data_IF_816942645225
#
_entry.id   IF_816942645225
#
_cell.length_a   1.000
_cell.length_b   1.000
_cell.length_c   1.000
_cell.angle_alpha   90.00
_cell.angle_beta   90.00
_cell.angle_gamma   90.00
#
_symmetry.space_group_name_H-M   'P 1'
#
loop_
_entity.id
_entity.type
_entity.pdbx_description
1 polymer ?
#
# COMPACT_ATOMS: atom_id res chain seq x y z
N UNK A 1 11.78 23.16 2.68
CA UNK A 1 10.59 21.88 2.10
C UNK A 1 11.07 21.15 2.97
N UNK A 2 10.10 20.55 3.54
CA UNK A 2 10.21 19.26 4.91
C UNK A 2 9.75 18.12 3.65
N UNK A 3 11.18 17.05 4.10
CA UNK A 3 10.91 15.82 3.61
C UNK A 3 10.75 14.51 4.41
N UNK A 4 9.60 13.74 4.58
CA UNK A 4 9.53 12.88 4.86
C UNK A 4 10.45 11.70 4.31
N UNK A 5 11.42 11.02 5.34
CA UNK A 5 12.39 9.48 4.95
C UNK A 5 11.55 8.67 5.87
N UNK A 6 12.09 7.19 5.11
CA UNK A 6 11.20 6.25 5.85
C UNK A 6 13.00 5.52 6.68
N UNK A 7 12.82 5.65 7.79
CA UNK A 7 13.71 5.24 8.65
C UNK A 7 14.11 3.74 8.45
N UNK A 8 14.86 2.95 8.03
CA UNK A 8 14.94 1.49 8.36
C UNK A 8 15.58 0.83 8.99
N UNK A 9 17.27 1.51 9.33
CA UNK A 9 18.06 1.80 9.93
C UNK A 9 18.21 0.78 11.23
N UNK A 10 17.53 1.14 11.81
CA UNK A 10 16.94 0.21 13.34
C UNK A 10 16.46 -0.96 12.95
N UNK A 11 16.08 -1.61 11.95
CA UNK A 11 15.81 -2.61 11.46
C UNK A 11 16.71 -3.68 11.40
N UNK A 12 18.69 -3.75 12.18
CA UNK A 12 19.41 -4.40 12.23
C UNK A 12 19.12 -5.53 13.08
N UNK A 13 19.80 -6.82 12.12
CA UNK A 13 19.85 -8.26 12.66
C UNK A 13 20.46 -8.51 13.86
N UNK A 14 18.92 -9.25 14.80
CA UNK A 14 19.47 -10.37 15.49
C UNK A 14 18.77 -11.00 15.09
N UNK A 15 18.75 -11.54 13.68
CA UNK A 15 17.95 -12.80 13.10
C UNK A 15 18.04 -13.49 14.25
N UNK A 16 17.49 -14.44 15.43
CA UNK A 16 17.26 -15.25 15.93
C UNK A 16 17.64 -16.14 15.11
N UNK A 17 18.27 -17.48 15.96
CA UNK A 17 18.83 -18.68 15.06
C UNK A 17 18.17 -19.34 14.05
N UNK A 18 16.69 -19.46 14.50
CA UNK A 18 15.78 -19.81 14.01
C UNK A 18 14.80 -18.93 13.47
N UNK A 19 14.49 -19.19 12.28
CA UNK A 19 13.15 -18.02 11.88
C UNK A 19 11.68 -18.51 11.11
N UNK A 20 11.29 -18.09 12.09
CA UNK A 20 10.02 -18.56 11.95
C UNK A 20 8.74 -17.81 11.62
N UNK A 21 7.61 -17.84 11.31
CA UNK A 21 6.16 -17.05 11.03
C UNK A 21 6.10 -15.76 12.04
N UNK A 22 6.21 -15.95 13.42
CA UNK A 22 6.33 -15.05 14.42
C UNK A 22 7.02 -14.15 14.54
N UNK A 23 8.88 -14.29 13.89
CA UNK A 23 9.49 -13.52 13.49
C UNK A 23 9.39 -12.56 12.47
N UNK A 24 8.94 -13.39 11.58
CA UNK A 24 8.70 -12.83 9.87
C UNK A 24 8.00 -11.64 10.32
N UNK A 25 6.54 -12.07 11.15
CA UNK A 25 5.49 -10.93 11.21
C UNK A 25 6.03 -10.17 12.18
N UNK A 26 6.54 -10.03 13.37
CA UNK A 26 7.10 -9.19 14.16
C UNK A 26 8.42 -8.06 12.95
N UNK A 27 9.14 -8.98 12.54
CA UNK A 27 9.98 -7.78 12.15
C UNK A 27 9.15 -7.32 10.97
N UNK A 28 8.51 -7.84 10.16
CA UNK A 28 7.72 -6.95 9.03
C UNK A 28 6.72 -5.08 9.45
N UNK A 29 6.40 -5.81 10.71
CA UNK A 29 5.49 -4.78 11.48
C UNK A 29 6.52 -4.08 12.42
N UNK A 30 7.76 -3.77 12.21
CA UNK A 30 9.00 -2.66 12.73
C UNK A 30 9.21 -1.64 11.56
N UNK A 31 8.67 -2.28 10.43
CA UNK A 31 8.40 -0.87 9.38
C UNK A 31 7.31 0.44 9.79
N UNK A 32 7.39 0.88 10.25
CA UNK A 32 6.57 2.13 10.59
C UNK A 32 6.76 3.28 9.00
N UNK A 33 4.96 2.60 8.77
CA UNK A 33 4.73 3.46 7.48
C UNK A 33 2.52 4.01 7.60
N UNK A 34 2.88 5.01 8.22
CA UNK A 34 1.68 5.64 8.24
C UNK A 34 0.99 6.05 6.87
N UNK A 35 1.37 6.89 6.14
CA UNK A 35 0.93 6.82 5.14
C UNK A 35 1.18 5.74 4.03
N UNK A 36 1.13 4.49 4.18
CA UNK A 36 1.25 3.79 3.70
C UNK A 36 2.49 3.69 2.41
N UNK A 37 3.04 4.72 2.09
CA UNK A 37 4.27 4.88 0.91
C UNK A 37 5.38 3.73 0.78
N UNK A 38 5.66 3.29 1.28
CA UNK A 38 6.72 2.10 2.03
C UNK A 38 5.48 0.75 1.49
N UNK A 39 4.62 0.86 1.36
CA UNK A 39 3.35 -0.30 1.11
C UNK A 39 3.73 -1.54 0.26
N UNK A 40 4.66 -1.22 -0.70
CA UNK A 40 5.04 -2.45 -2.00
C UNK A 40 6.11 -3.21 -1.51
N UNK A 41 7.00 -2.44 -0.51
CA UNK A 41 8.10 -3.15 0.16
C UNK A 41 7.58 -4.07 1.73
N UNK A 42 6.12 -3.00 1.92
CA UNK A 42 6.26 -3.89 3.10
C UNK A 42 5.52 -5.26 2.54
N UNK A 43 4.39 -5.09 1.67
CA UNK A 43 3.31 -6.23 0.59
C UNK A 43 4.06 -7.85 1.03
N UNK A 44 5.58 -7.40 0.30
CA UNK A 44 6.55 -8.70 0.19
C UNK A 44 5.97 -9.89 1.17
N UNK A 45 6.73 -9.19 2.26
CA UNK A 45 7.16 -10.34 3.45
C UNK A 45 5.18 -10.76 4.11
N UNK A 46 4.26 -9.83 3.76
CA UNK A 46 2.93 -10.34 4.18
C UNK A 46 2.42 -10.90 3.30
N UNK A 47 3.03 -11.30 2.01
CA UNK A 47 2.83 -12.29 0.93
C UNK A 47 3.29 -13.59 1.21
N UNK A 48 5.10 -14.02 1.56
CA UNK A 48 5.42 -14.52 2.16
C UNK A 48 4.64 -15.28 3.58
N UNK A 49 4.50 -14.51 4.07
CA UNK A 49 4.08 -14.63 5.53
C UNK A 49 2.40 -15.62 5.18
N UNK A 50 1.68 -15.20 4.31
CA UNK A 50 0.48 -15.99 3.35
C UNK A 50 0.73 -17.34 3.13
N UNK A 51 1.62 -17.18 1.90
CA UNK A 51 2.30 -18.62 1.67
C UNK A 51 2.56 -19.42 3.00
N UNK A 52 3.20 -19.15 3.86
CA UNK A 52 3.80 -19.87 4.94
C UNK A 52 2.42 -20.71 5.68
N UNK A 53 1.87 -19.37 5.91
CA UNK A 53 0.44 -20.11 6.22
C UNK A 53 -0.86 -21.27 5.67
N UNK A 54 -0.43 -21.19 4.39
CA UNK A 54 -1.11 -22.02 3.49
C UNK A 54 -0.54 -23.63 4.01
N UNK A 55 0.88 -23.80 3.99
CA UNK A 55 1.94 -24.91 4.12
C UNK A 55 1.20 -25.46 5.84
N UNK A 56 0.20 -24.51 6.51
CA UNK A 56 0.11 -24.87 7.52
C UNK A 56 1.04 -25.12 8.68
N UNK A 57 2.35 -24.30 8.84
CA UNK A 57 3.18 -24.31 9.74
C UNK A 57 3.21 -23.73 11.17
N UNK A 58 3.68 -24.28 12.21
CA UNK A 58 3.58 -23.82 12.69
C UNK A 58 3.74 -22.45 13.42
N UNK A 59 3.74 -21.48 14.55
CA UNK A 59 3.80 -19.75 14.79
C UNK A 59 5.60 -19.66 14.33
N UNK A 60 5.95 -20.98 15.45
CA UNK A 60 7.28 -20.78 16.17
C UNK A 60 8.15 -21.84 15.62
N UNK A 61 7.78 -22.79 14.59
CA UNK A 61 8.69 -23.90 13.60
C UNK A 61 9.38 -23.08 12.63
N UNK A 62 10.43 -23.42 12.48
CA UNK A 62 11.55 -23.33 11.18
C UNK A 62 10.83 -23.12 10.20
N UNK A 63 11.36 -21.63 9.10
CA UNK A 63 10.40 -21.95 8.18
C UNK A 63 12.08 -22.58 6.91
N UNK A 64 10.93 -22.91 5.45
CA UNK A 64 12.02 -23.59 4.56
C UNK A 64 13.15 -22.38 4.25
N UNK A 65 14.45 -23.45 3.57
CA UNK A 65 15.58 -22.18 2.87
C UNK A 65 15.39 -21.62 2.35
N UNK A 66 13.96 -21.65 1.49
CA UNK A 66 14.17 -20.84 -0.21
C UNK A 66 13.36 -19.03 0.58
N UNK A 67 12.44 -19.42 1.70
CA UNK A 67 11.36 -18.45 2.64
C UNK A 67 12.60 -17.64 4.03
N UNK A 68 13.51 -18.72 4.18
CA UNK A 68 14.61 -18.28 4.32
C UNK A 68 15.36 -17.15 3.60
N UNK A 69 15.95 -17.36 2.55
CA UNK A 69 16.79 -16.64 1.46
C UNK A 69 15.60 -15.50 0.84
N UNK A 70 14.67 -15.48 0.92
CA UNK A 70 13.53 -14.46 0.43
C UNK A 70 13.67 -13.38 1.54
N UNK A 71 13.41 -13.98 2.53
CA UNK A 71 13.12 -12.57 3.65
C UNK A 71 14.46 -12.07 4.13
N UNK A 72 15.30 -12.73 3.93
CA UNK A 72 16.61 -12.11 4.33
C UNK A 72 16.95 -10.79 3.12
N UNK A 73 16.39 -11.28 2.11
CA UNK A 73 16.85 -10.54 0.49
C UNK A 73 15.87 -9.28 0.89
N UNK A 74 14.68 -9.69 1.33
CA UNK A 74 13.89 -8.24 1.67
C UNK A 74 14.01 -7.84 2.53
N UNK A 75 15.22 -7.93 3.93
CA UNK A 75 15.97 -7.17 4.64
C UNK A 75 16.89 -6.39 4.06
N UNK A 76 17.47 -7.10 3.70
CA UNK A 76 18.70 -6.57 3.22
C UNK A 76 18.42 -5.63 2.12
N UNK A 77 17.07 -5.25 1.06
CA UNK A 77 16.78 -4.36 0.62
C UNK A 77 16.17 -3.21 1.27
N UNK A 78 16.10 -2.99 2.79
CA UNK A 78 15.15 -2.08 3.27
C UNK A 78 16.05 -0.78 3.66
N UNK A 79 17.14 -1.15 3.60
CA UNK A 79 18.22 -0.02 3.60
C UNK A 79 17.72 0.80 2.36
N UNK A 80 17.32 0.25 1.32
CA UNK A 80 17.43 1.22 0.10
C UNK A 80 15.70 2.30 0.47
N UNK A 81 15.20 2.32 1.10
CA UNK A 81 13.88 2.83 1.52
C UNK A 81 14.62 4.31 2.32
N UNK A 82 15.87 4.48 2.88
CA UNK A 82 16.53 5.36 3.20
C UNK A 82 16.57 6.71 2.44
N UNK A 83 16.79 6.10 0.90
CA UNK A 83 17.13 7.30 -0.10
C UNK A 83 15.49 7.54 -0.81
N UNK A 84 14.37 6.74 -0.50
CA UNK A 84 13.00 7.49 -0.28
C UNK A 84 12.69 9.10 0.06
N UNK A 85 13.24 10.14 -0.74
CA UNK A 85 12.32 10.84 0.07
C UNK A 85 11.30 11.86 -0.79
N UNK A 86 10.04 11.99 0.22
CA UNK A 86 9.00 12.52 -0.25
C UNK A 86 8.75 13.99 0.36
N UNK A 87 8.48 14.44 -0.82
CA UNK A 87 8.15 16.03 -0.62
C UNK A 87 7.02 16.25 0.29
N UNK A 88 6.78 16.63 1.55
CA UNK A 88 5.76 16.53 2.50
C UNK A 88 5.05 17.81 2.23
N UNK A 89 5.29 19.12 2.08
CA UNK A 89 4.97 20.27 1.33
C UNK A 89 3.97 20.14 0.04
N UNK A 90 2.59 20.56 -0.09
CA UNK A 90 1.98 20.11 -1.44
C UNK A 90 1.42 21.47 -2.48
N UNK A 91 2.28 22.51 -1.47
CA UNK A 91 2.32 24.30 -2.20
C UNK A 91 0.96 24.39 -2.32
N UNK A 92 -0.15 24.44 -1.53
CA UNK A 92 -1.08 24.99 -1.65
C UNK A 92 -0.97 26.28 -0.71
N UNK A 93 -0.71 27.41 -2.23
CA UNK A 93 -0.23 29.09 -1.46
C UNK A 93 -1.45 30.04 -2.35
N UNK A 94 -1.75 30.76 -2.23
CA UNK A 94 -2.08 31.69 -2.36
C UNK A 94 -2.50 32.16 -4.03
N UNK A 95 -1.65 31.06 -4.74
CA UNK A 95 -1.41 31.23 -6.13
C UNK A 95 -2.16 30.31 -6.91
N UNK A 96 -2.60 28.97 -5.92
CA UNK A 96 -3.48 28.14 -6.38
C UNK A 96 -4.71 28.22 -7.19
N UNK A 97 -4.52 27.87 -8.50
CA UNK A 97 -5.42 27.82 -9.32
C UNK A 97 -7.15 26.51 -9.27
N UNK A 98 -6.18 25.38 -8.97
CA UNK A 98 -7.04 24.41 -8.98
C UNK A 98 -6.66 23.03 -7.82
N UNK A 99 -7.16 22.49 -7.70
CA UNK A 99 -6.89 21.76 -6.42
C UNK A 99 -7.70 20.43 -6.72
N UNK A 100 -7.20 19.11 -7.53
CA UNK A 100 -7.87 17.96 -7.46
C UNK A 100 -7.24 16.55 -6.75
N UNK A 101 -8.12 15.57 -6.17
CA UNK A 101 -7.91 14.56 -5.42
C UNK A 101 -7.69 13.42 -6.29
N UNK A 102 -7.16 12.83 -6.77
CA UNK A 102 -7.02 11.69 -7.45
C UNK A 102 -7.01 10.04 -6.75
N UNK A 103 -7.90 9.54 -6.84
CA UNK A 103 -7.70 8.05 -6.20
C UNK A 103 -7.81 7.30 -6.92
N UNK A 104 -6.61 5.81 -7.36
CA UNK A 104 -6.65 5.02 -8.18
C UNK A 104 -6.48 3.85 -7.05
N UNK A 105 -6.95 2.54 -7.63
CA UNK A 105 -7.34 1.43 -7.38
C UNK A 105 -6.82 0.61 -8.34
N UNK A 106 -6.06 -0.99 -7.71
CA UNK A 106 -5.18 -1.46 -8.77
C UNK A 106 -5.05 -2.88 -8.19
N UNK A 107 -5.67 -4.15 -9.03
CA UNK A 107 -5.42 -5.80 -7.93
C UNK A 107 -4.65 -6.10 -8.94
N UNK A 108 -4.14 -7.33 -8.10
CA UNK A 108 -3.42 -8.58 -8.76
C UNK A 108 -3.94 -9.98 -8.05
N UNK A 109 -3.65 -11.12 -8.65
CA UNK A 109 -3.85 -11.83 -7.90
C UNK A 109 -3.60 -12.33 -6.49
N UNK A 110 -2.27 -11.40 -5.96
CA UNK A 110 -1.37 -11.77 -5.04
C UNK A 110 -2.35 -10.79 -3.51
N UNK A 111 -2.50 -9.18 -4.31
CA UNK A 111 -2.91 -8.40 -3.32
C UNK A 111 -3.45 -7.60 -4.43
N UNK A 112 -4.04 -6.36 -3.37
CA UNK A 112 -5.28 -5.24 -3.96
C UNK A 112 -4.67 -4.03 -3.28
N UNK A 113 -4.64 -2.45 -4.05
CA UNK A 113 -3.99 -1.63 -3.33
C UNK A 113 -5.04 -0.67 -3.68
N UNK A 114 -5.24 1.09 -3.05
CA UNK A 114 -5.15 2.19 -3.50
C UNK A 114 -4.81 3.44 -3.36
N UNK A 115 -4.52 4.18 -4.05
CA UNK A 115 -3.77 5.28 -3.76
C UNK A 115 -4.21 6.88 -3.93
N UNK A 116 -3.82 7.87 -3.16
CA UNK A 116 -4.23 8.85 -3.20
C UNK A 116 -3.40 10.08 -3.49
N UNK A 117 -3.37 10.81 -4.54
CA UNK A 117 -2.88 11.65 -4.93
C UNK A 117 -3.28 12.92 -5.11
N UNK A 118 -2.64 14.14 -4.67
CA UNK A 118 -3.37 15.61 -4.67
C UNK A 118 -2.34 16.11 -6.07
N UNK A 119 -3.34 17.03 -6.82
CA UNK A 119 -2.41 17.86 -7.86
C UNK A 119 -3.31 18.81 -7.47
N UNK A 120 -1.95 20.10 -7.19
CA UNK A 120 -2.09 21.21 -7.06
C UNK A 120 -1.92 21.83 -8.11
N UNK A 121 -2.66 22.81 -9.30
CA UNK A 121 -2.18 23.11 -10.16
C UNK A 121 -1.77 24.86 -10.16
N UNK A 122 -1.10 25.64 -10.36
CA UNK A 122 -0.73 27.20 -10.12
C UNK A 122 -0.58 27.86 -11.53
N UNK A 123 -0.59 29.23 -11.81
CA UNK A 123 -0.36 29.80 -13.13
C UNK A 123 0.96 29.21 -14.14
N UNK A 124 1.35 28.73 -13.10
CA UNK A 124 3.10 28.39 -13.80
C UNK A 124 2.89 27.04 -13.45
N UNK A 125 2.94 26.16 -13.04
CA UNK A 125 3.16 25.02 -12.48
C UNK A 125 2.36 23.94 -12.23
N UNK A 126 2.16 22.86 -12.54
CA UNK A 126 1.74 21.48 -11.71
C UNK A 126 2.35 20.66 -11.00
N UNK A 127 2.00 20.46 -9.91
CA UNK A 127 2.02 19.50 -9.50
C UNK A 127 1.48 18.33 -8.92
N UNK A 128 2.37 17.23 -8.25
CA UNK A 128 1.43 16.27 -7.98
C UNK A 128 1.85 15.13 -7.31
N UNK A 129 1.33 15.31 -6.16
CA UNK A 129 2.08 14.75 -4.42
C UNK A 129 1.41 13.50 -4.18
N UNK A 130 1.97 12.14 -3.40
CA UNK A 130 1.33 10.91 -2.81
C UNK A 130 0.97 11.64 -1.57
N UNK A 131 -0.21 11.46 -1.05
CA UNK A 131 -1.26 11.59 -0.42
C UNK A 131 -0.83 10.41 0.77
N UNK A 132 -1.44 9.40 0.56
CA UNK A 132 -1.30 8.33 1.02
C UNK A 132 -1.78 6.91 0.20
N UNK A 133 -1.16 5.38 0.35
CA UNK A 133 -1.46 4.08 -0.12
C UNK A 133 -1.89 2.98 1.14
N UNK A 134 -2.62 2.46 0.53
CA UNK A 134 -2.96 1.34 1.23
C UNK A 134 -3.00 0.31 -0.07
N UNK A 135 -1.96 -0.61 0.49
CA UNK A 135 -2.23 -2.33 0.01
C UNK A 135 -2.57 -3.54 0.85
N UNK A 136 -3.20 -4.37 1.05
CA UNK A 136 -3.52 -5.62 0.98
C UNK A 136 -3.12 -6.75 0.46
N UNK A 137 -3.30 -7.97 0.98
CA UNK A 137 -2.42 -9.34 0.76
C UNK A 137 -4.30 -9.86 0.31
N UNK A 138 -4.51 -10.87 -0.69
CA UNK A 138 -5.19 -10.74 -1.23
C UNK A 138 -5.84 -12.33 -0.63
N UNK A 139 -7.22 -12.25 -0.09
CA UNK A 139 -8.03 -13.37 0.48
C UNK A 139 -7.50 -14.76 0.69
N UNK A 140 -6.73 -15.47 0.96
CA UNK A 140 -6.10 -16.91 0.90
C UNK A 140 -7.49 -18.14 1.21
N UNK A 141 -8.61 -17.93 1.47
CA UNK A 141 -9.73 -18.76 2.25
C UNK A 141 -9.70 -20.35 1.01
N UNK A 142 -10.83 -21.16 1.68
CA UNK A 142 -11.31 -22.14 1.32
C UNK A 142 -11.79 -21.71 -0.39
N UNK A 143 -12.18 -20.63 -0.98
CA UNK A 143 -12.85 -20.49 -1.82
C UNK A 143 -11.81 -19.51 -2.70
N UNK A 144 -11.16 -19.55 -4.08
CA UNK A 144 -10.52 -18.58 -4.58
C UNK A 144 -11.80 -17.28 -4.60
N UNK A 145 -10.83 -16.65 -4.22
CA UNK A 145 -11.76 -15.06 -4.55
C UNK A 145 -10.88 -14.99 -6.17
N UNK A 146 -11.91 -14.58 -6.84
CA UNK A 146 -12.37 -14.45 -8.01
C UNK A 146 -11.60 -12.61 -8.04
N UNK A 147 -11.02 -12.52 -9.48
CA UNK A 147 -10.75 -11.29 -10.16
C UNK A 147 -11.52 -10.20 -9.90
N UNK A 148 -12.77 -10.24 -10.29
CA UNK A 148 -13.83 -9.33 -10.36
C UNK A 148 -13.83 -9.05 -8.91
N UNK A 149 -14.26 -10.08 -8.07
CA UNK A 149 -14.53 -9.51 -6.35
C UNK A 149 -13.57 -8.62 -5.79
N UNK A 150 -12.32 -9.42 -6.13
CA UNK A 150 -11.07 -8.43 -5.55
C UNK A 150 -10.60 -6.83 -6.21
N UNK A 151 -11.11 -6.66 -7.24
CA UNK A 151 -11.27 -5.60 -7.90
C UNK A 151 -12.30 -4.90 -7.19
N UNK A 152 -13.83 -5.30 -6.67
CA UNK A 152 -14.34 -4.57 -6.26
C UNK A 152 -14.01 -4.60 -4.41
N UNK A 153 -13.21 -5.50 -4.07
CA UNK A 153 -12.47 -5.22 -2.60
C UNK A 153 -11.39 -3.98 -2.77
N UNK A 154 -10.55 -4.06 -4.10
CA UNK A 154 -9.77 -2.55 -4.21
C UNK A 154 -10.63 -1.54 -4.10
N UNK A 155 -11.73 -1.28 -5.03
CA UNK A 155 -12.74 -0.08 -4.93
C UNK A 155 -12.58 -0.07 -3.96
N UNK A 156 -13.36 -0.98 -2.84
CA UNK A 156 -13.96 -0.31 -1.72
C UNK A 156 -13.03 0.03 -0.96
N UNK A 157 -11.77 -0.56 -0.49
CA UNK A 157 -10.68 0.16 -0.11
C UNK A 157 -10.04 1.73 -0.74
N UNK A 158 -10.38 1.74 -1.78
CA UNK A 158 -10.30 3.60 -2.26
C UNK A 158 -11.40 4.31 -1.54
N UNK A 159 -12.20 3.84 -1.98
CA UNK A 159 -13.35 4.93 -1.22
C UNK A 159 -13.26 5.02 0.27
N UNK A 160 -12.99 4.08 0.57
CA UNK A 160 -12.66 4.33 2.53
C UNK A 160 -11.51 5.30 2.73
N UNK A 161 -10.36 5.02 1.87
CA UNK A 161 -9.14 5.38 1.86
C UNK A 161 -9.51 7.10 1.51
N UNK A 162 -10.44 7.26 0.63
CA UNK A 162 -10.97 8.73 -0.12
C UNK A 162 -11.67 9.62 0.87
N UNK A 163 -12.64 8.67 1.83
CA UNK A 163 -13.40 9.38 2.88
C UNK A 163 -12.50 9.75 3.98
N UNK A 164 -11.59 9.67 4.14
CA UNK A 164 -10.71 9.76 4.93
C UNK A 164 -10.23 11.06 4.43
N UNK A 165 -9.69 10.89 3.31
CA UNK A 165 -8.75 12.77 2.98
C UNK A 165 -9.92 13.27 2.75
N UNK A 166 -10.68 13.34 1.78
CA UNK A 166 -12.10 14.20 1.46
C UNK A 166 -12.57 14.89 2.40
N UNK A 167 -12.56 14.48 3.58
CA UNK A 167 -12.88 15.07 5.05
C UNK A 167 -11.50 16.40 5.86
N UNK A 168 -10.25 16.19 5.19
CA UNK A 168 -8.89 16.99 6.12
C UNK A 168 -8.47 17.81 4.24
N UNK A 169 -9.25 17.41 3.20
CA UNK A 169 -8.63 18.72 1.84
C UNK A 169 -9.80 18.87 1.53
N UNK A 170 -9.74 20.58 1.16
CA UNK A 170 -10.43 21.51 0.36
C UNK A 170 -9.88 21.07 -0.75
N UNK A 171 -10.76 20.44 -1.97
CA UNK A 171 -10.61 19.88 -3.11
C UNK A 171 -11.57 20.38 -4.19
N UNK A 172 -11.45 21.01 -5.34
CA UNK A 172 -12.27 21.59 -5.92
C UNK A 172 -13.03 20.47 -7.02
N UNK A 173 -12.18 19.74 -7.23
CA UNK A 173 -13.06 17.92 -8.61
C UNK A 173 -12.33 16.52 -7.05
N UNK A 174 -12.81 15.90 -7.52
CA UNK A 174 -12.39 14.35 -6.86
C UNK A 174 -12.82 12.91 -7.98
N UNK A 175 -11.90 12.58 -8.62
CA UNK A 175 -11.70 11.60 -9.49
C UNK A 175 -11.49 10.14 -8.67
N UNK A 176 -12.06 8.73 -9.14
CA UNK A 176 -11.62 7.79 -8.55
C UNK A 176 -11.35 7.27 -10.19
N UNK A 177 -10.54 6.05 -9.92
CA UNK A 177 -9.75 5.68 -11.15
C UNK A 177 -9.21 4.23 -10.66
N UNK A 178 -9.95 3.27 -11.42
CA UNK A 178 -10.13 2.00 -11.90
C UNK A 178 -9.67 1.53 -13.30
N UNK A 179 -9.43 0.44 -13.65
CA UNK A 179 -9.20 -0.06 -15.36
C UNK A 179 -10.10 -1.41 -15.24
N UNK A 180 -11.14 -1.68 -14.25
CA UNK A 180 -11.67 -2.89 -13.92
C UNK A 180 -13.04 -2.48 -14.90
N UNK A 181 -13.39 -2.15 -15.89
CA UNK A 181 -14.69 -2.20 -16.72
C UNK A 181 -15.62 -3.42 -16.08
N UNK A 182 -15.44 -4.13 -15.28
CA UNK A 182 -16.65 -5.35 -14.50
C UNK A 182 -16.99 -4.33 -13.48
N UNK A 183 -16.27 -3.94 -12.33
CA UNK A 183 -16.17 -2.82 -11.39
C UNK A 183 -16.85 -1.59 -11.51
N UNK A 184 -16.30 -0.99 -12.72
CA UNK A 184 -17.78 0.55 -13.13
C UNK A 184 -18.92 0.08 -13.38
N UNK A 185 -18.77 -1.05 -14.33
CA UNK A 185 -20.25 -1.51 -14.77
C UNK A 185 -21.37 -2.35 -13.42
N UNK A 186 -20.73 -2.47 -12.27
CA UNK A 186 -21.46 -2.57 -10.80
C UNK A 186 -21.74 -1.56 -10.40
N UNK A 187 -20.87 -0.97 -10.20
CA UNK A 187 -21.06 0.33 -9.59
C UNK A 187 -21.68 1.50 -10.42
N UNK A 188 -22.01 1.79 -11.69
CA UNK A 188 -22.73 2.43 -12.31
C UNK A 188 -24.54 2.13 -12.58
N UNK A 189 -24.67 0.79 -12.24
CA UNK A 189 -25.91 -0.01 -12.07
C UNK A 189 -26.33 0.48 -11.21
N UNK A 190 -27.17 1.57 -11.76
CA UNK A 190 -28.35 1.96 -10.69
C UNK A 190 -29.36 1.05 -10.04
N UNK A 191 -29.65 0.85 -8.55
CA UNK A 191 -30.61 -0.49 -8.85
C UNK A 191 -31.87 -0.06 -8.95
N UNK A 192 -32.74 -0.88 -9.79
CA UNK A 192 -33.79 -0.39 -10.71
C UNK A 192 -34.63 -0.80 -9.11
#
# INVERSE_FOLDING_TARGET
MEILSISATNITYDLPGILSKREILATTHKVFDPLGIACPVTLIPKILLQLLWKLKLSWDQEVDSNSISEFCKWLNDLKHLERLKIPTWLNCDLETENVSLHFFCDVSKLAYSAVAFIRVQTRDSVQVHLLHAKARVAPSGRKETTIARLELLGAAVCARLASSIIKEFEADNIYFWTDSSTVLAWIQRNEI
#
